data_IF_766161291488
#
_entry.id   IF_766161291488
#
_cell.length_a   1.000
_cell.length_b   1.000
_cell.length_c   1.000
_cell.angle_alpha   90.00
_cell.angle_beta   90.00
_cell.angle_gamma   90.00
#
_symmetry.space_group_name_H-M   'P 1'
#
loop_
_entity.id
_entity.type
_entity.pdbx_description
1 polymer ?
#
# COMPACT_ATOMS: atom_id res chain seq x y z
N UNK A 1 -7.78 -41.29 2.13
CA UNK A 1 -6.48 -40.85 1.34
C UNK A 1 -6.79 -39.55 0.23
N UNK A 2 -8.17 -40.24 -0.64
CA UNK A 2 -8.31 -39.52 -1.71
C UNK A 2 -9.27 -38.16 -1.71
N UNK A 3 -9.91 -37.63 -0.51
CA UNK A 3 -10.25 -36.65 -0.39
C UNK A 3 -9.26 -35.15 -0.12
N UNK A 4 -8.09 -35.46 0.62
CA UNK A 4 -6.94 -34.72 0.38
C UNK A 4 -6.60 -34.72 -0.83
N UNK A 5 -6.09 -35.52 -1.32
CA UNK A 5 -5.85 -35.52 -3.38
C UNK A 5 -6.92 -34.13 -4.14
N UNK A 6 -7.98 -34.57 -3.63
CA UNK A 6 -9.23 -33.28 -4.68
C UNK A 6 -9.06 -32.47 -3.90
N UNK A 7 -9.28 -32.23 -2.64
CA UNK A 7 -8.71 -31.13 -2.50
C UNK A 7 -7.24 -30.29 -2.96
N UNK A 8 -6.19 -30.75 -2.61
CA UNK A 8 -4.48 -30.12 -3.03
C UNK A 8 -5.10 -30.48 -5.03
N UNK A 9 -5.72 -31.14 -5.65
CA UNK A 9 -5.95 -31.10 -6.84
C UNK A 9 -6.58 -29.78 -7.51
N UNK A 10 -7.55 -29.53 -6.82
CA UNK A 10 -8.24 -28.15 -6.84
C UNK A 10 -8.02 -27.36 -6.49
N UNK A 11 -6.84 -26.98 -5.40
CA UNK A 11 -6.09 -25.74 -5.70
C UNK A 11 -5.09 -25.94 -6.18
N UNK A 12 -4.72 -26.15 -6.89
CA UNK A 12 -3.93 -26.23 -8.21
C UNK A 12 -4.20 -26.08 -9.49
N UNK A 13 -5.22 -26.56 -9.33
CA UNK A 13 -6.15 -26.37 -10.69
C UNK A 13 -6.42 -25.11 -10.96
N UNK A 14 -5.53 -24.10 -11.49
CA UNK A 14 -6.05 -22.75 -11.67
C UNK A 14 -6.98 -22.84 -12.47
N UNK A 15 -8.39 -22.67 -12.46
CA UNK A 15 -9.38 -22.53 -13.63
C UNK A 15 -10.73 -21.85 -13.93
N UNK A 16 -10.56 -22.25 -12.17
CA UNK A 16 -11.95 -21.92 -11.53
C UNK A 16 -12.06 -20.13 -10.94
N UNK A 17 -12.07 -19.19 -11.69
CA UNK A 17 -12.55 -17.65 -11.13
C UNK A 17 -13.36 -17.66 -9.38
N UNK A 18 -14.14 -18.19 -9.62
CA UNK A 18 -14.76 -18.88 -8.00
C UNK A 18 -13.99 -19.37 -7.01
N UNK A 19 -13.32 -19.94 -6.96
CA UNK A 19 -12.40 -21.06 -5.82
C UNK A 19 -11.56 -19.75 -5.84
N UNK A 20 -11.23 -18.93 -6.72
CA UNK A 20 -10.36 -17.79 -6.77
C UNK A 20 -10.06 -16.57 -5.50
N UNK A 21 -11.32 -16.25 -5.21
CA UNK A 21 -12.49 -15.01 -4.69
C UNK A 21 -12.27 -15.65 -3.09
N UNK A 22 -13.19 -17.20 -3.03
CA UNK A 22 -12.83 -17.45 -1.86
C UNK A 22 -11.92 -17.83 -0.89
N UNK A 23 -10.76 -17.87 -1.69
CA UNK A 23 -9.41 -17.92 -1.13
C UNK A 23 -8.71 -16.81 -0.92
N UNK A 24 -9.27 -15.83 -1.71
CA UNK A 24 -8.64 -13.93 -1.22
C UNK A 24 -9.41 -13.35 -0.46
N UNK A 25 -10.32 -13.76 -0.22
CA UNK A 25 -11.21 -12.81 0.61
C UNK A 25 -10.92 -13.19 2.43
N UNK A 26 -10.74 -14.18 3.13
CA UNK A 26 -9.93 -14.07 3.87
C UNK A 26 -8.69 -13.60 4.52
N UNK A 27 -7.88 -13.02 3.86
CA UNK A 27 -6.76 -12.73 3.80
C UNK A 27 -6.85 -10.91 3.34
N UNK A 28 -7.57 -10.69 2.20
CA UNK A 28 -7.96 -9.36 2.08
C UNK A 28 -8.59 -8.88 3.34
N UNK A 29 -9.49 -9.35 3.52
CA UNK A 29 -10.58 -8.90 4.68
C UNK A 29 -9.93 -8.39 5.77
N UNK A 30 -8.69 -9.72 6.15
CA UNK A 30 -7.86 -9.47 7.23
C UNK A 30 -6.96 -8.47 7.64
N UNK A 31 -6.23 -8.40 6.14
CA UNK A 31 -5.52 -7.25 5.64
C UNK A 31 -6.32 -5.54 5.96
N UNK A 32 -7.46 -5.42 5.46
CA UNK A 32 -8.44 -4.54 5.34
C UNK A 32 -8.52 -4.13 6.59
N UNK A 33 -8.84 -5.14 7.77
CA UNK A 33 -9.57 -4.56 8.83
C UNK A 33 -8.50 -4.15 9.81
N UNK A 34 -7.08 -4.84 9.84
CA UNK A 34 -6.17 -4.18 10.44
C UNK A 34 -5.53 -2.97 9.78
N UNK A 35 -5.58 -2.54 8.78
CA UNK A 35 -5.02 -1.60 8.23
C UNK A 35 -6.24 -0.33 8.55
N UNK A 36 -7.46 -0.49 8.35
CA UNK A 36 -8.55 0.34 8.54
C UNK A 36 -8.73 0.88 10.11
N UNK A 37 -8.94 -0.11 11.23
CA UNK A 37 -9.00 0.63 12.59
C UNK A 37 -7.73 1.49 12.67
N UNK A 38 -6.15 1.49 12.26
CA UNK A 38 -5.50 2.50 12.45
C UNK A 38 -5.61 3.74 12.03
N UNK A 39 -6.17 3.55 10.78
CA UNK A 39 -6.95 5.04 9.71
C UNK A 39 -7.86 5.44 10.29
N UNK A 40 -8.81 4.99 10.87
CA UNK A 40 -9.87 5.44 11.44
C UNK A 40 -9.31 6.01 12.94
N UNK A 41 -8.75 5.45 13.88
CA UNK A 41 -8.05 6.02 14.79
C UNK A 41 -7.38 6.74 14.68
N UNK A 42 -6.71 7.02 13.54
CA UNK A 42 -5.81 8.83 13.02
C UNK A 42 -6.68 9.70 12.43
N UNK A 43 -8.02 9.04 11.63
CA UNK A 43 -8.71 10.42 11.49
C UNK A 43 -9.89 11.14 12.97
N UNK A 44 -9.85 9.97 13.73
CA UNK A 44 -10.79 10.42 14.66
C UNK A 44 -9.87 11.73 15.68
N UNK A 45 -8.42 10.98 15.90
CA UNK A 45 -6.95 11.68 16.24
C UNK A 45 -7.23 13.03 15.73
N UNK A 46 -7.28 13.35 14.19
CA UNK A 46 -6.81 14.31 13.19
C UNK A 46 -8.00 15.88 13.85
N UNK A 47 -9.52 15.55 14.05
CA UNK A 47 -10.31 15.71 14.62
C UNK A 47 -10.26 16.87 15.70
N UNK A 48 -9.60 15.68 17.00
CA UNK A 48 -9.37 16.12 18.07
C UNK A 48 -8.34 17.21 18.65
N UNK A 49 -8.47 17.76 19.45
CA UNK A 49 -7.65 19.33 19.63
C UNK A 49 -6.18 18.63 20.58
N UNK A 50 -5.33 18.87 20.65
CA UNK A 50 -4.17 18.38 21.96
C UNK A 50 -3.74 19.78 22.27
N UNK A 51 -3.77 19.69 24.20
CA UNK A 51 -3.60 20.17 24.87
C UNK A 51 -1.84 20.27 24.52
N UNK A 52 -1.61 21.41 25.49
CA UNK A 52 -0.07 21.78 26.08
C UNK A 52 1.15 20.41 26.30
N UNK A 53 0.06 19.40 27.01
CA UNK A 53 1.32 18.53 27.23
C UNK A 53 0.44 16.73 26.83
N UNK A 54 -0.10 17.09 25.70
CA UNK A 54 -0.36 15.93 24.37
C UNK A 54 -1.84 15.58 25.42
N UNK A 55 -2.29 15.99 25.97
CA UNK A 55 -3.37 15.61 26.61
C UNK A 55 -4.65 16.01 25.46
N UNK A 56 -5.60 14.90 25.72
CA UNK A 56 -7.04 15.21 24.09
C UNK A 56 -7.86 15.66 24.77
N UNK A 57 -7.95 17.11 24.53
CA UNK A 57 -9.08 17.78 25.08
C UNK A 57 -10.33 17.77 24.23
N UNK A 58 -11.75 17.43 24.65
CA UNK A 58 -12.67 16.85 23.41
C UNK A 58 -13.50 18.38 23.85
N UNK A 59 -12.73 19.27 22.11
CA UNK A 59 -13.25 20.57 22.89
C UNK A 59 -14.35 21.14 21.07
N UNK A 60 -14.46 19.86 20.57
CA UNK A 60 -15.27 19.63 19.43
C UNK A 60 -14.98 19.18 18.33
N UNK A 61 -15.34 19.26 16.91
CA UNK A 61 -14.68 19.21 15.95
C UNK A 61 -13.84 20.28 15.51
N UNK A 62 -12.20 19.95 15.43
CA UNK A 62 -11.77 21.34 15.45
C UNK A 62 -10.89 20.93 13.78
N UNK A 63 -10.78 21.55 12.94
CA UNK A 63 -10.18 22.09 11.70
C UNK A 63 -8.48 22.41 12.02
N UNK A 64 -8.71 22.94 13.48
CA UNK A 64 -7.23 23.88 13.39
C UNK A 64 -5.64 23.21 13.36
N UNK A 65 -6.12 21.72 13.36
CA UNK A 65 -4.82 21.31 13.67
C UNK A 65 -4.48 20.64 11.73
N UNK A 66 -5.49 21.00 10.78
CA UNK A 66 -4.99 20.98 9.56
C UNK A 66 -4.33 22.46 8.76
N UNK A 67 -4.92 23.52 9.63
CA UNK A 67 -4.16 24.77 8.94
C UNK A 67 -3.19 24.59 9.85
N UNK A 68 -2.52 24.17 10.99
CA UNK A 68 -0.82 24.15 10.80
C UNK A 68 -0.30 24.01 10.08
N UNK A 69 -0.74 23.13 8.96
CA UNK A 69 0.52 22.76 7.80
C UNK A 69 0.78 23.70 6.83
N UNK A 70 -0.14 25.04 7.13
CA UNK A 70 0.01 25.68 6.55
C UNK A 70 1.06 26.95 6.88
N UNK A 71 1.54 26.63 7.86
CA UNK A 71 2.35 27.40 8.57
C UNK A 71 3.95 27.60 7.74
N UNK A 72 4.19 28.47 7.71
CA UNK A 72 5.85 28.77 7.26
C UNK A 72 6.41 27.76 7.37
N UNK A 73 7.02 27.45 8.99
CA UNK A 73 7.73 26.28 9.29
C UNK A 73 7.53 24.82 8.90
N UNK A 74 6.62 24.65 8.52
CA UNK A 74 6.20 23.20 7.65
C UNK A 74 6.50 23.19 6.10
N UNK A 75 6.66 24.21 5.35
CA UNK A 75 6.55 24.35 4.30
C UNK A 75 8.25 24.06 3.70
N UNK A 76 9.50 24.21 4.34
CA UNK A 76 10.39 23.69 3.97
C UNK A 76 10.76 21.97 3.70
N UNK A 77 10.32 21.37 5.06
CA UNK A 77 9.85 20.10 5.50
C UNK A 77 8.93 19.51 4.54
N UNK A 78 7.93 20.04 4.03
CA UNK A 78 7.33 19.75 2.65
C UNK A 78 7.96 19.73 1.60
N UNK A 79 8.59 20.29 0.88
CA UNK A 79 9.27 20.38 -0.43
C UNK A 79 10.43 19.70 -0.04
N UNK A 80 11.52 19.49 0.96
CA UNK A 80 12.38 17.97 1.12
C UNK A 80 11.84 17.17 0.50
N UNK A 81 10.63 16.44 1.40
CA UNK A 81 10.65 15.16 1.38
C UNK A 81 9.70 14.98 -0.48
N UNK A 82 9.04 16.48 -0.80
CA UNK A 82 8.51 16.01 -2.13
C UNK A 82 9.96 16.40 -3.51
N UNK A 83 11.00 16.49 -3.23
CA UNK A 83 12.24 16.60 -3.60
C UNK A 83 12.72 15.15 -3.67
N UNK A 84 12.86 14.84 -2.08
CA UNK A 84 13.66 13.53 -1.73
C UNK A 84 12.77 12.26 -3.20
N UNK A 85 11.33 12.31 -2.67
CA UNK A 85 10.63 11.34 -3.61
C UNK A 85 10.35 11.39 -4.88
N UNK A 86 10.55 12.69 -5.44
CA UNK A 86 10.75 12.68 -7.21
C UNK A 86 11.52 12.26 -7.12
N UNK A 87 13.01 12.74 -6.56
CA UNK A 87 14.44 12.09 -7.02
C UNK A 87 14.16 10.98 -6.79
N UNK A 88 13.98 10.36 -5.99
CA UNK A 88 13.95 8.43 -5.84
C UNK A 88 13.16 8.02 -7.35
N UNK A 89 11.56 8.53 -7.18
CA UNK A 89 10.98 7.78 -8.24
C UNK A 89 11.51 8.46 -10.30
N UNK A 90 12.70 9.22 -9.70
CA UNK A 90 13.59 9.63 -11.48
C UNK A 90 14.39 8.75 -11.56
N UNK A 91 15.23 8.33 -10.38
CA UNK A 91 16.22 7.31 -10.50
C UNK A 91 15.88 5.99 -11.21
N UNK A 92 14.82 5.33 -9.88
CA UNK A 92 13.88 4.33 -9.86
C UNK A 92 13.52 3.93 -11.79
N UNK A 93 13.20 4.99 -12.52
CA UNK A 93 12.43 5.20 -13.54
C UNK A 93 13.34 5.08 -14.65
N UNK A 94 14.99 5.92 -14.48
CA UNK A 94 16.22 5.92 -15.04
C UNK A 94 16.92 4.66 -15.22
N UNK A 95 17.23 3.57 -13.67
CA UNK A 95 17.70 2.94 -13.94
C UNK A 95 16.91 1.30 -14.13
N UNK A 96 15.74 1.39 -13.81
CA UNK A 96 14.98 0.74 -13.87
C UNK A 96 14.07 0.24 -15.63
N UNK A 97 14.36 1.37 -16.20
CA UNK A 97 13.70 1.51 -17.70
C UNK A 97 14.83 0.89 -18.76
N UNK A 98 16.41 0.88 -18.62
CA UNK A 98 17.20 0.57 -19.25
C UNK A 98 17.52 -1.08 -18.78
N UNK A 99 17.14 -1.48 -18.15
CA UNK A 99 17.16 -2.86 -17.17
C UNK A 99 15.60 -4.19 -17.66
N UNK A 100 14.43 -3.02 -17.58
CA UNK A 100 13.64 -3.51 -18.53
C UNK A 100 13.97 -3.57 -20.71
N UNK A 101 14.17 -2.91 -21.08
CA UNK A 101 14.36 -2.36 -22.32
C UNK A 101 15.37 -3.75 -22.73
N UNK A 102 16.36 -3.73 -22.01
CA UNK A 102 17.49 -5.02 -22.02
C UNK A 102 16.81 -6.34 -21.95
N UNK A 103 16.44 -6.73 -20.68
CA UNK A 103 15.37 -7.69 -20.98
C UNK A 103 14.29 -8.02 -21.95
N UNK A 104 13.24 -7.07 -22.52
CA UNK A 104 12.51 -7.29 -23.16
C UNK A 104 13.57 -7.78 -24.84
N UNK A 105 14.78 -7.21 -24.92
CA UNK A 105 15.64 -7.23 -26.14
C UNK A 105 16.26 -8.66 -26.38
N UNK A 106 16.85 -8.90 -24.94
CA UNK A 106 17.72 -9.87 -25.10
C UNK A 106 17.22 -11.03 -24.38
N UNK A 107 16.05 -11.10 -23.76
CA UNK A 107 15.62 -12.52 -23.17
C UNK A 107 14.43 -12.78 -23.38
N UNK A 108 14.13 -12.30 -24.89
CA UNK A 108 13.07 -13.20 -25.99
C UNK A 108 13.79 -14.35 -26.83
N UNK A 109 14.90 -15.53 -25.94
CA UNK A 109 15.50 -16.29 -27.01
C UNK A 109 14.87 -18.03 -26.54
N UNK A 110 14.26 -17.86 -25.27
CA UNK A 110 13.80 -18.97 -24.75
C UNK A 110 12.18 -18.73 -24.09
N UNK A 111 10.82 -18.55 -25.05
CA UNK A 111 9.99 -18.40 -24.48
C UNK A 111 8.89 -19.90 -24.44
N UNK A 112 9.49 -20.75 -24.91
CA UNK A 112 8.47 -21.93 -25.69
C UNK A 112 9.05 -23.15 -25.01
N UNK A 113 9.65 -23.29 -23.67
CA UNK A 113 10.30 -24.76 -23.40
C UNK A 113 9.46 -25.05 -21.55
N UNK A 114 8.93 -23.78 -21.31
CA UNK A 114 7.74 -24.32 -20.30
C UNK A 114 6.32 -23.97 -20.19
N UNK A 115 5.60 -25.01 -20.90
CA UNK A 115 4.24 -25.57 -20.99
C UNK A 115 3.98 -26.93 -20.49
#
# INVERSE_FOLDING_TARGET
MNTLRSFFSWVIRGKSPSATHVLLLPISGWLTLFLAIPLILLLVLSFTDRGAYGAIQWSGFSFRNYLRVLNPEYFPVLLRTLLFASFSTFLCLLLGYPLAYYVSFFVSKHKNIFC
#
